data_IF_416473782457
#
_entry.id   IF_416473782457
#
_cell.length_a   1.000
_cell.length_b   1.000
_cell.length_c   1.000
_cell.angle_alpha   90.00
_cell.angle_beta   90.00
_cell.angle_gamma   90.00
#
_symmetry.space_group_name_H-M   'P 1'
#
loop_
_entity.id
_entity.type
_entity.pdbx_description
1 polymer ?
#
# COMPACT_ATOMS: atom_id res chain seq x y z
N UNK A 1 -15.34 -36.39 -67.13
CA UNK A 1 -14.69 -36.98 -66.20
C UNK A 1 -14.36 -36.23 -65.11
N UNK A 2 -14.34 -34.64 -64.67
CA UNK A 2 -14.16 -34.31 -63.63
C UNK A 2 -14.67 -33.52 -62.81
N UNK A 3 -16.02 -34.18 -62.73
CA UNK A 3 -16.89 -33.71 -61.83
C UNK A 3 -17.53 -34.19 -60.19
N UNK A 4 -16.42 -35.65 -60.45
CA UNK A 4 -17.00 -36.79 -59.42
C UNK A 4 -15.17 -36.53 -58.58
N UNK A 5 -14.59 -36.18 -59.26
CA UNK A 5 -13.28 -35.87 -58.55
C UNK A 5 -13.58 -34.03 -57.60
N UNK A 6 -14.43 -33.25 -58.51
CA UNK A 6 -14.83 -32.41 -57.30
C UNK A 6 -16.08 -33.00 -56.03
N UNK A 7 -16.45 -33.76 -56.11
CA UNK A 7 -17.71 -34.11 -55.42
C UNK A 7 -16.81 -34.86 -54.13
N UNK A 8 -15.73 -35.60 -54.61
CA UNK A 8 -14.90 -36.72 -53.46
C UNK A 8 -14.40 -35.52 -52.72
N UNK A 9 -13.28 -34.24 -53.57
CA UNK A 9 -12.74 -33.34 -52.66
C UNK A 9 -13.40 -32.40 -51.56
N UNK A 10 -14.72 -32.07 -52.13
CA UNK A 10 -15.48 -31.56 -51.40
C UNK A 10 -15.86 -32.33 -49.99
N UNK A 11 -16.49 -33.68 -50.22
CA UNK A 11 -16.49 -34.72 -49.30
C UNK A 11 -15.28 -35.09 -48.36
N UNK A 12 -14.32 -35.06 -48.94
CA UNK A 12 -13.26 -35.08 -47.90
C UNK A 12 -12.87 -33.52 -46.98
N UNK A 13 -13.57 -32.58 -47.35
CA UNK A 13 -13.55 -31.25 -46.53
C UNK A 13 -14.31 -31.12 -45.57
N UNK A 14 -15.70 -32.25 -45.53
CA UNK A 14 -16.70 -32.20 -44.52
C UNK A 14 -16.67 -33.09 -43.43
N UNK A 15 -15.16 -34.04 -43.70
CA UNK A 15 -14.60 -34.95 -42.75
C UNK A 15 -13.72 -34.41 -41.68
N UNK A 16 -12.91 -33.12 -41.79
CA UNK A 16 -11.86 -33.19 -40.45
C UNK A 16 -13.22 -32.57 -39.42
N UNK A 17 -13.74 -33.52 -38.79
CA UNK A 17 -14.53 -33.54 -37.52
C UNK A 17 -13.04 -32.35 -36.61
N UNK A 18 -13.72 -31.52 -36.36
CA UNK A 18 -13.02 -30.55 -35.14
C UNK A 18 -13.32 -31.47 -34.19
N UNK A 19 -12.06 -32.11 -33.45
CA UNK A 19 -11.83 -32.44 -32.38
C UNK A 19 -11.50 -30.78 -31.30
N UNK A 20 -13.14 -30.44 -31.46
CA UNK A 20 -13.10 -29.44 -30.07
C UNK A 20 -12.56 -30.37 -28.76
N UNK A 21 -11.05 -30.46 -28.42
CA UNK A 21 -10.65 -31.01 -26.98
C UNK A 21 -11.09 -30.00 -26.55
N UNK A 22 -11.98 -30.60 -25.51
CA UNK A 22 -12.46 -29.60 -24.08
C UNK A 22 -10.90 -29.30 -23.26
N UNK A 23 -10.32 -28.57 -23.92
CA UNK A 23 -8.71 -28.29 -23.43
C UNK A 23 -9.47 -27.42 -21.68
N UNK A 24 -9.86 -28.22 -21.08
CA UNK A 24 -9.86 -27.76 -19.62
C UNK A 24 -8.05 -27.35 -19.34
N UNK A 25 -7.85 -26.06 -19.50
CA UNK A 25 -6.95 -25.88 -19.22
C UNK A 25 -6.08 -26.13 -17.64
N UNK A 26 -5.38 -27.95 -17.65
CA UNK A 26 -4.47 -28.01 -16.23
C UNK A 26 -4.08 -26.35 -15.92
N UNK A 27 -4.46 -25.61 -15.47
CA UNK A 27 -3.78 -24.52 -14.56
C UNK A 27 -3.28 -25.19 -13.02
N UNK A 28 -1.82 -24.85 -13.03
CA UNK A 28 -1.60 -24.53 -11.80
C UNK A 28 -1.18 -23.25 -11.04
N UNK A 29 -2.06 -22.79 -9.88
CA UNK A 29 -1.87 -21.71 -9.12
C UNK A 29 -0.87 -21.72 -7.84
N UNK A 30 -0.25 -21.22 -7.29
CA UNK A 30 0.59 -20.87 -6.34
C UNK A 30 1.06 -19.98 -5.95
N UNK A 31 0.58 -19.33 -4.63
CA UNK A 31 0.08 -17.80 -4.19
C UNK A 31 1.29 -17.86 -2.89
N UNK A 32 1.87 -16.71 -2.66
CA UNK A 32 2.46 -16.15 -1.39
C UNK A 32 1.70 -15.23 -0.97
N UNK A 33 1.72 -15.26 0.87
CA UNK A 33 1.23 -14.97 2.04
C UNK A 33 2.12 -14.29 2.64
N UNK A 34 2.07 -13.18 3.37
CA UNK A 34 2.54 -12.78 4.47
C UNK A 34 2.05 -12.97 5.80
N UNK A 35 2.98 -13.28 6.86
CA UNK A 35 2.37 -13.94 8.28
C UNK A 35 1.54 -12.36 8.89
N UNK A 36 1.74 -11.15 8.68
CA UNK A 36 1.40 -10.25 9.22
C UNK A 36 0.11 -9.76 8.18
N UNK A 37 -1.15 -9.14 9.17
CA UNK A 37 -2.30 -8.42 8.17
C UNK A 37 -2.06 -7.48 7.19
N UNK A 38 -3.11 -7.40 6.42
CA UNK A 38 -2.63 -5.97 5.12
C UNK A 38 -2.46 -4.84 5.91
N UNK A 39 -1.03 -4.27 5.58
CA UNK A 39 -0.97 -2.79 6.09
C UNK A 39 -1.41 -1.80 4.94
N UNK A 40 -1.82 -0.35 5.49
CA UNK A 40 -2.00 0.49 5.14
C UNK A 40 -1.39 1.06 3.68
N UNK A 41 -1.91 1.54 2.69
CA UNK A 41 -1.41 1.85 1.28
C UNK A 41 -0.87 3.55 1.90
N UNK A 42 -1.73 4.35 2.35
CA UNK A 42 -1.16 5.42 2.57
C UNK A 42 0.41 5.78 3.32
N UNK A 43 0.36 4.13 4.51
CA UNK A 43 1.68 4.53 5.14
C UNK A 43 2.60 3.58 4.06
N UNK A 44 2.53 2.57 3.39
CA UNK A 44 3.06 2.14 2.77
C UNK A 44 4.00 3.51 1.38
N UNK A 45 2.67 4.47 1.10
CA UNK A 45 3.34 5.34 -0.12
C UNK A 45 3.82 6.79 0.78
N UNK A 46 4.02 6.57 2.32
CA UNK A 46 4.76 7.73 2.98
C UNK A 46 5.87 6.77 3.37
N UNK A 47 6.28 5.49 3.70
CA UNK A 47 7.65 5.01 3.41
C UNK A 47 8.18 5.03 2.16
N UNK A 48 7.95 5.04 1.06
CA UNK A 48 8.37 4.54 -0.33
C UNK A 48 8.80 6.57 -0.61
N UNK A 49 8.02 7.57 0.29
CA UNK A 49 8.30 8.86 -0.17
C UNK A 49 9.68 9.12 1.01
N UNK A 50 9.48 8.78 1.92
CA UNK A 50 10.58 9.00 3.01
C UNK A 50 11.99 8.90 2.24
N UNK A 51 11.73 7.42 1.38
CA UNK A 51 13.09 6.99 1.19
C UNK A 51 13.70 7.91 -0.21
N UNK A 52 13.02 8.59 -0.97
CA UNK A 52 13.20 9.59 -1.69
C UNK A 52 13.58 10.92 -1.19
N UNK A 53 12.73 11.18 0.14
CA UNK A 53 13.49 12.72 0.69
C UNK A 53 12.52 12.85 2.46
N UNK A 54 13.22 13.00 3.05
CA UNK A 54 12.83 13.35 4.37
C UNK A 54 11.54 14.69 4.24
N UNK A 55 11.98 15.65 3.20
CA UNK A 55 11.23 16.77 3.52
C UNK A 55 9.79 16.34 2.66
N UNK A 56 9.82 15.72 1.32
CA UNK A 56 8.73 15.27 0.81
C UNK A 56 7.97 14.31 1.68
N UNK A 57 8.32 13.88 2.44
CA UNK A 57 7.72 12.92 3.41
C UNK A 57 6.93 13.96 4.40
N UNK A 58 7.39 14.86 4.94
CA UNK A 58 6.67 15.67 5.89
C UNK A 58 5.55 16.57 4.99
N UNK A 59 6.04 16.67 3.87
CA UNK A 59 4.64 17.72 3.15
C UNK A 59 3.38 16.45 2.92
N UNK A 60 4.21 14.94 2.44
CA UNK A 60 3.50 14.36 2.22
C UNK A 60 2.28 14.23 3.78
N UNK A 61 2.67 13.94 4.39
CA UNK A 61 2.40 13.88 5.90
C UNK A 61 1.37 15.46 5.82
N UNK A 62 1.34 16.19 5.86
CA UNK A 62 1.18 17.24 5.75
C UNK A 62 -0.02 17.49 5.11
N UNK A 63 -0.24 17.39 3.50
CA UNK A 63 -1.13 16.97 2.50
C UNK A 63 -2.05 16.13 2.79
N UNK A 64 -1.36 14.88 3.22
CA UNK A 64 -2.48 13.46 4.16
C UNK A 64 -3.38 14.30 5.35
N UNK A 65 -2.96 15.05 5.98
CA UNK A 65 -3.91 15.14 7.38
C UNK A 65 -5.08 16.54 7.07
N UNK A 66 -4.42 17.16 5.95
CA UNK A 66 -5.39 18.35 5.27
C UNK A 66 -6.34 17.63 4.49
N UNK A 67 -5.96 16.69 3.88
CA UNK A 67 -7.14 16.20 3.07
C UNK A 67 -8.13 14.76 3.34
N UNK A 68 -7.88 14.28 4.79
CA UNK A 68 -8.18 13.00 5.34
C UNK A 68 -9.79 13.24 5.83
N UNK A 69 -10.23 14.25 5.64
CA UNK A 69 -11.65 14.84 6.03
C UNK A 69 -12.26 14.35 4.97
N UNK A 70 -12.19 14.47 3.95
CA UNK A 70 -12.90 14.03 2.51
C UNK A 70 -12.82 12.47 1.77
N UNK A 71 -12.33 11.26 3.18
CA UNK A 71 -12.90 10.25 3.00
C UNK A 71 -13.11 9.51 4.24
N UNK A 72 -14.01 8.66 4.45
CA UNK A 72 -14.66 7.81 5.65
C UNK A 72 -13.81 6.77 5.41
N UNK A 73 -12.81 6.85 6.49
CA UNK A 73 -11.75 5.87 6.59
C UNK A 73 -12.20 4.14 7.10
N UNK A 74 -13.45 4.51 7.59
CA UNK A 74 -14.01 3.10 8.18
C UNK A 74 -14.78 2.48 7.26
N UNK A 75 -15.05 3.39 5.79
CA UNK A 75 -15.79 2.23 5.26
C UNK A 75 -15.30 2.51 3.69
N UNK A 76 -14.26 3.32 3.47
CA UNK A 76 -13.26 3.24 2.27
C UNK A 76 -13.11 2.31 1.75
N UNK A 77 -13.21 1.46 0.60
CA UNK A 77 -12.45 0.51 -0.10
C UNK A 77 -10.95 0.83 -0.05
N UNK A 78 -10.24 -0.03 -0.33
CA UNK A 78 -8.80 -0.14 -0.98
C UNK A 78 -8.19 0.34 -1.91
N UNK A 79 -9.40 0.32 -2.79
CA UNK A 79 -9.49 1.30 -4.20
C UNK A 79 -9.32 2.94 -3.62
N UNK A 80 -9.72 3.10 -2.99
CA UNK A 80 -10.34 4.41 -2.77
C UNK A 80 -9.24 5.35 -1.83
N UNK A 81 -8.64 3.97 -0.72
CA UNK A 81 -7.53 3.78 0.24
C UNK A 81 -6.34 4.33 -0.79
N UNK A 82 -6.27 3.28 -2.04
CA UNK A 82 -5.12 3.76 -3.03
C UNK A 82 -5.08 5.26 -3.68
N UNK A 83 -6.14 5.39 -4.02
CA UNK A 83 -6.44 6.81 -5.32
C UNK A 83 -6.10 7.81 -4.27
N UNK A 84 -6.51 7.71 -3.07
CA UNK A 84 -5.97 8.78 -2.25
C UNK A 84 -4.52 8.84 -2.08
N UNK A 85 -4.01 7.97 -2.02
CA UNK A 85 -2.49 7.94 -1.82
C UNK A 85 -1.85 8.55 -2.90
N UNK A 86 -2.36 8.25 -4.10
CA UNK A 86 -1.74 8.86 -5.24
C UNK A 86 -2.08 10.21 -5.52
N UNK A 87 -3.63 10.85 -5.33
CA UNK A 87 -3.99 12.00 -5.33
C UNK A 87 -3.07 12.77 -4.81
N UNK A 88 -2.46 12.14 -3.54
CA UNK A 88 -2.14 13.02 -2.28
C UNK A 88 0.07 13.15 -2.79
N UNK A 89 0.03 11.75 -3.65
CA UNK A 89 1.48 11.39 -3.56
C UNK A 89 2.35 12.58 -5.13
N UNK A 90 1.01 12.88 -6.14
CA UNK A 90 0.72 13.18 -7.46
C UNK A 90 1.48 14.32 -7.33
N UNK A 91 0.90 15.29 -6.42
CA UNK A 91 1.16 16.73 -5.83
C UNK A 91 2.73 16.76 -6.05
N UNK A 92 3.32 16.17 -5.55
CA UNK A 92 4.59 16.51 -4.55
C UNK A 92 5.91 15.13 -5.68
N UNK A 93 5.45 14.29 -6.25
CA UNK A 93 6.11 13.11 -6.54
C UNK A 93 6.31 13.30 -8.44
N UNK A 94 7.34 13.39 -9.09
CA UNK A 94 7.43 13.56 -10.39
C UNK A 94 7.04 12.35 -10.89
N UNK A 95 6.18 12.51 -11.93
CA UNK A 95 6.02 11.18 -13.15
C UNK A 95 6.36 9.96 -13.25
N UNK A 96 7.89 10.05 -12.98
CA UNK A 96 8.80 8.67 -13.18
C UNK A 96 8.56 7.99 -12.23
N UNK A 97 8.86 8.74 -11.19
CA UNK A 97 8.72 8.45 -9.26
C UNK A 97 6.86 7.95 -8.70
N UNK A 98 6.09 8.56 -9.26
CA UNK A 98 4.74 8.18 -8.95
C UNK A 98 4.80 6.75 -9.88
N UNK A 99 4.95 6.93 -10.98
CA UNK A 99 5.14 5.21 -11.95
C UNK A 99 5.85 4.10 -10.52
N UNK A 100 6.72 4.45 -10.43
CA UNK A 100 7.34 3.91 -9.73
C UNK A 100 7.05 3.64 -8.04
N UNK A 101 6.13 4.58 -7.78
CA UNK A 101 5.13 4.02 -6.44
C UNK A 101 3.60 2.85 -6.55
N UNK A 102 3.62 3.36 -8.26
CA UNK A 102 2.45 2.25 -7.93
C UNK A 102 2.70 0.73 -8.12
N UNK A 103 4.23 0.99 -8.66
CA UNK A 103 4.95 -0.23 -8.93
C UNK A 103 5.19 -1.14 -7.36
N UNK A 104 5.48 -0.47 -6.71
CA UNK A 104 6.05 -0.73 -5.16
C UNK A 104 5.00 -0.79 -4.91
N UNK A 105 3.76 -0.41 -4.62
CA UNK A 105 2.65 -0.75 -3.77
C UNK A 105 2.41 -1.95 -4.18
N UNK A 106 2.29 -2.42 -5.67
CA UNK A 106 1.36 -3.64 -6.23
C UNK A 106 2.49 -4.75 -5.81
N UNK A 107 3.72 -4.53 -5.23
CA UNK A 107 4.57 -5.35 -4.89
C UNK A 107 4.61 -5.48 -3.37
N UNK A 108 4.12 -4.31 -2.71
CA UNK A 108 4.14 -4.32 -1.34
C UNK A 108 5.34 -4.29 -0.58
N UNK A 109 6.57 -3.32 -1.30
CA UNK A 109 7.51 -3.64 -0.76
C UNK A 109 8.10 -2.83 0.32
N UNK A 110 7.76 -2.14 0.68
CA UNK A 110 6.93 -0.88 2.11
C UNK A 110 6.36 -1.47 3.06
N UNK A 111 5.66 -2.89 3.18
CA UNK A 111 4.83 -3.71 4.09
C UNK A 111 5.40 -3.64 5.28
N UNK A 112 6.61 -4.64 5.01
CA UNK A 112 7.50 -4.88 6.34
C UNK A 112 7.82 -4.11 7.03
N UNK A 113 8.22 -2.60 6.33
CA UNK A 113 8.52 -1.24 7.23
C UNK A 113 7.55 -0.96 7.92
N UNK A 114 5.88 -0.82 7.21
CA UNK A 114 4.92 -0.47 8.47
C UNK A 114 4.48 -1.10 9.25
N UNK A 115 4.40 -2.67 8.93
CA UNK A 115 4.29 -3.62 9.69
C UNK A 115 5.30 -3.96 11.13
N UNK A 116 6.94 -3.49 11.07
CA UNK A 116 7.72 -3.05 12.34
C UNK A 116 7.40 -2.11 12.90
N UNK A 117 7.05 -0.90 12.31
CA UNK A 117 6.19 0.33 13.10
C UNK A 117 5.10 -0.01 13.82
N UNK A 118 4.34 -0.47 13.28
CA UNK A 118 2.70 -1.39 14.06
C UNK A 118 3.38 -2.16 14.91
N UNK A 119 4.30 -3.15 15.25
CA UNK A 119 4.88 -4.09 16.05
C UNK A 119 5.70 -2.93 16.93
N UNK A 120 6.53 -2.36 16.60
CA UNK A 120 6.86 -0.74 17.93
C UNK A 120 5.50 -0.23 18.71
N UNK A 121 4.63 0.29 17.78
CA UNK A 121 3.63 0.71 18.79
C UNK A 121 2.87 0.16 19.26
N UNK A 122 2.62 -1.36 19.22
CA UNK A 122 1.70 -2.24 19.82
C UNK A 122 2.72 -2.82 21.32
N UNK A 123 3.72 -2.44 20.77
CA UNK A 123 4.51 -2.78 22.56
C UNK A 123 4.27 -2.09 23.64
N UNK A 124 3.85 -0.50 22.72
CA UNK A 124 3.36 0.45 23.92
C UNK A 124 1.73 0.29 24.36
N UNK A 125 1.74 -0.40 25.87
CA UNK A 125 0.32 -0.59 26.25
C UNK A 125 -0.50 0.93 26.29
N UNK A 126 -0.61 1.61 25.61
CA UNK A 126 -1.79 2.84 26.23
C UNK A 126 -2.63 2.51 24.84
N UNK A 127 -4.14 3.33 25.84
CA UNK A 127 -5.25 3.19 24.94
C UNK A 127 -5.71 4.40 24.02
N UNK A 128 -4.39 4.97 23.08
CA UNK A 128 -5.01 5.91 22.59
C UNK A 128 -4.66 5.54 21.10
N UNK A 129 -5.28 6.18 20.17
CA UNK A 129 -5.63 6.16 18.49
C UNK A 129 -4.00 6.58 18.21
N UNK A 130 -3.28 7.70 18.61
CA UNK A 130 -2.10 8.35 18.53
C UNK A 130 -1.34 8.30 19.85
N UNK A 131 -0.24 8.43 20.24
CA UNK A 131 0.73 8.70 20.98
C UNK A 131 2.30 9.41 21.00
N UNK A 132 2.85 9.57 21.81
CA UNK A 132 4.04 9.95 21.41
C UNK A 132 4.57 9.60 22.74
N UNK A 133 6.29 9.50 22.41
CA UNK A 133 6.92 8.94 23.24
C UNK A 133 8.16 10.18 23.32
N UNK A 134 8.18 11.03 24.16
CA UNK A 134 9.55 12.05 24.67
C UNK A 134 10.48 11.88 26.48
N UNK A 135 11.38 10.93 25.80
CA UNK A 135 12.25 10.59 27.03
C UNK A 135 11.62 9.66 28.42
N UNK A 136 10.67 8.86 27.73
CA UNK A 136 9.85 8.23 28.32
C UNK A 136 8.60 8.27 28.81
N UNK A 137 8.35 9.88 28.84
CA UNK A 137 6.74 10.63 28.76
C UNK A 137 6.11 10.30 27.63
N UNK A 138 5.28 10.21 27.87
CA UNK A 138 3.70 9.14 26.93
C UNK A 138 2.50 10.07 27.27
N UNK A 139 1.89 10.67 26.36
CA UNK A 139 0.74 11.69 26.60
C UNK A 139 0.00 10.94 24.46
N UNK A 140 -1.12 12.02 24.79
CA UNK A 140 -1.85 11.72 23.32
C UNK A 140 -2.34 12.86 23.05
N UNK A 141 -2.62 14.04 23.97
CA UNK A 141 -2.46 15.19 23.60
C UNK A 141 -1.30 16.25 22.90
N UNK A 142 -1.84 17.23 21.69
CA UNK A 142 -0.51 18.08 21.48
C UNK A 142 -0.08 18.84 22.52
N UNK A 143 -1.25 19.29 23.43
CA UNK A 143 -0.57 20.10 24.32
C UNK A 143 0.18 19.36 25.49
N UNK A 144 -0.29 18.28 25.42
CA UNK A 144 0.68 17.31 26.64
C UNK A 144 2.00 16.98 25.74
N UNK A 145 2.18 17.13 24.71
CA UNK A 145 3.57 16.77 23.97
C UNK A 145 4.36 18.40 23.65
N UNK A 146 3.71 19.66 23.69
CA UNK A 146 4.18 20.64 23.76
C UNK A 146 5.32 20.57 24.92
N UNK A 147 4.37 20.18 26.05
CA UNK A 147 4.80 20.38 27.98
C UNK A 147 6.06 19.40 27.75
N UNK A 148 5.96 18.22 27.21
CA UNK A 148 6.63 16.81 26.87
C UNK A 148 8.31 17.26 26.68
N UNK A 149 8.36 18.12 25.41
CA UNK A 149 9.15 18.40 24.42
C UNK A 149 9.82 20.03 25.28
N UNK A 150 9.26 20.46 25.56
CA UNK A 150 9.72 21.90 26.21
C UNK A 150 10.70 21.49 27.70
N UNK A 151 9.99 20.83 28.54
CA UNK A 151 10.97 19.53 29.70
C UNK A 151 11.91 18.78 29.33
N UNK A 152 11.96 18.24 27.73
CA UNK A 152 13.18 17.45 27.51
C UNK A 152 14.43 18.38 27.12
N UNK A 153 14.78 19.63 27.13
CA UNK A 153 15.98 20.47 26.63
C UNK A 153 17.10 20.30 27.57
N UNK A 154 16.01 19.64 29.12
CA UNK A 154 17.51 19.44 30.43
C UNK A 154 17.62 17.84 29.94
N UNK A 155 16.98 16.76 28.99
CA UNK A 155 17.45 15.40 29.12
C UNK A 155 18.19 15.43 27.90
N UNK A 156 19.24 14.77 27.78
CA UNK A 156 20.62 14.85 26.41
C UNK A 156 20.14 13.51 25.29
N UNK A 157 18.68 12.90 25.28
CA UNK A 157 18.93 11.68 24.74
C UNK A 157 17.03 12.03 23.57
N UNK A 158 17.44 12.15 22.67
CA UNK A 158 16.02 11.32 21.15
C UNK A 158 14.93 11.48 21.43
N UNK A 159 14.24 12.05 21.00
CA UNK A 159 12.64 12.35 21.15
C UNK A 159 12.42 11.20 19.92
N UNK A 160 11.60 10.20 20.39
CA UNK A 160 11.17 9.32 19.58
C UNK A 160 10.00 9.60 19.19
N UNK A 161 8.96 9.70 17.96
CA UNK A 161 8.01 10.17 17.66
C UNK A 161 7.25 8.27 17.00
N UNK A 162 6.60 7.40 17.56
CA UNK A 162 5.63 6.45 17.00
C UNK A 162 4.94 7.13 16.58
N UNK A 163 4.07 7.68 15.58
CA UNK A 163 2.99 7.67 15.14
C UNK A 163 1.89 5.73 14.60
N UNK A 164 1.51 5.75 15.72
CA UNK A 164 0.35 4.76 15.40
C UNK A 164 -0.63 4.88 14.71
N UNK A 165 -0.70 4.22 13.34
CA UNK A 165 -1.68 4.51 12.60
C UNK A 165 -2.55 2.98 12.38
N UNK A 166 -3.73 2.78 13.00
CA UNK A 166 -4.70 1.82 12.62
C UNK A 166 -5.60 2.51 11.74
#
# INVERSE_FOLDING_TARGET
>A
MGWTTVILVLGISLHLSTVAGDATDKSVIASVVSKWNSTSLVAETGEFIAKESDKLFWKFVHNVATKSSGLDWATASDEQKYEFALDVASKILPGPTLDLLKLSLSLRVFSPAVQLFQQIGADYSISCAAFFDVHGLHGCTPSELESAVNSAQDRYFGIKYVISCD
#
